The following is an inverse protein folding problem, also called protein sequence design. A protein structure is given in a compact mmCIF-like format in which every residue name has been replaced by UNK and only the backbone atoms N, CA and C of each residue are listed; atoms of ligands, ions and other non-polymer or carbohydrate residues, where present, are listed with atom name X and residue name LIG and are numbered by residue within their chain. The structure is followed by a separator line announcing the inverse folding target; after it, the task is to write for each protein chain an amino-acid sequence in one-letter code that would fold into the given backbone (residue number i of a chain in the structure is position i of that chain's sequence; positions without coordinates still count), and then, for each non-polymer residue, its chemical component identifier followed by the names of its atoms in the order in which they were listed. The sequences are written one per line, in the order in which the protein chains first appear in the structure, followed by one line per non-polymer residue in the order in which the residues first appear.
data_IF_272306068088
#
_entry.id   IF_272306068088
#
_cell.length_a   1.000
_cell.length_b   1.000
_cell.length_c   1.000
_cell.angle_alpha   90.00
_cell.angle_beta   90.00
_cell.angle_gamma   90.00
#
_symmetry.space_group_name_H-M   'P 1'
#
loop_
_entity.id
_entity.type
_entity.pdbx_description
1 polymer ?
#
# COMPACT_ATOMS: atom_id res chain seq x y z
N UNK A 1 14.40 -13.04 5.09
CA UNK A 1 13.33 -12.41 6.38
C UNK A 1 12.85 -11.14 6.07
N UNK A 2 12.06 -10.51 5.76
CA UNK A 2 11.22 -9.36 5.63
C UNK A 2 11.88 -8.07 6.46
N UNK A 3 12.03 -7.07 5.33
CA UNK A 3 12.54 -5.66 6.74
C UNK A 3 11.96 -4.83 6.08
N UNK A 4 11.43 -4.32 6.94
CA UNK A 4 10.12 -2.82 6.58
C UNK A 4 11.18 -1.79 7.22
N UNK A 5 10.81 -0.86 6.33
CA UNK A 5 11.28 0.62 6.30
C UNK A 5 10.01 1.56 6.37
N UNK A 6 9.71 1.82 7.76
CA UNK A 6 8.95 2.89 7.72
C UNK A 6 8.87 4.17 6.69
N UNK A 7 7.75 4.71 6.19
CA UNK A 7 7.75 6.12 5.63
C UNK A 7 6.53 7.14 6.14
N UNK A 8 7.64 8.06 6.12
CA UNK A 8 6.57 9.04 7.06
C UNK A 8 5.44 9.58 6.01
N UNK A 9 4.55 9.93 6.58
CA UNK A 9 3.54 10.29 5.59
C UNK A 9 2.62 11.79 6.45
N UNK A 10 1.88 12.52 6.08
CA UNK A 10 1.32 13.54 6.92
C UNK A 10 -0.38 13.23 5.73
N UNK A 11 -1.21 13.62 6.78
CA UNK A 11 -1.31 13.23 8.34
C UNK A 11 -0.76 11.96 8.69
N UNK A 12 0.09 11.78 9.60
CA UNK A 12 -0.20 10.62 10.24
C UNK A 12 -1.31 9.63 10.44
N UNK A 13 -1.10 8.44 10.25
CA UNK A 13 -2.34 7.35 9.71
C UNK A 13 -1.88 6.23 11.52
N UNK A 14 -3.28 6.26 11.74
CA UNK A 14 -2.80 4.86 12.64
C UNK A 14 -3.63 3.87 12.01
N UNK A 15 -2.85 2.78 11.48
CA UNK A 15 -3.40 1.86 10.22
C UNK A 15 -4.89 0.83 11.20
N UNK A 16 -4.46 0.59 12.18
CA UNK A 16 -5.96 0.34 12.38
C UNK A 16 -7.33 0.61 12.71
N UNK A 17 -7.32 1.82 12.29
CA UNK A 17 -8.52 2.73 12.12
C UNK A 17 -8.33 3.25 10.63
N UNK A 18 -7.74 2.76 9.74
CA UNK A 18 -8.21 3.15 8.37
C UNK A 18 -7.96 2.07 7.59
N UNK A 19 -8.48 2.17 6.33
CA UNK A 19 -9.13 1.19 5.37
C UNK A 19 -8.90 1.43 4.05
N UNK A 20 -8.50 0.92 2.97
CA UNK A 20 -8.33 1.29 1.69
C UNK A 20 -10.03 1.21 1.11
N UNK A 21 -10.19 2.78 0.80
CA UNK A 21 -11.76 3.26 0.67
C UNK A 21 -11.64 2.90 -0.99
N UNK A 22 -11.12 3.41 -1.67
CA UNK A 22 -10.94 2.99 -3.21
C UNK A 22 -9.66 2.68 -4.03
N UNK A 23 -9.79 1.77 -4.90
CA UNK A 23 -8.46 1.92 -5.74
C UNK A 23 -8.99 2.28 -7.39
N UNK A 24 -8.40 2.66 -7.96
CA UNK A 24 -8.60 3.26 -9.42
C UNK A 24 -7.57 3.15 -10.46
N UNK A 25 -7.60 2.16 -11.33
CA UNK A 25 -6.43 1.88 -12.47
C UNK A 25 -6.88 2.96 -13.36
N UNK A 26 -6.00 3.74 -14.28
CA UNK A 26 -6.37 4.26 -15.14
C UNK A 26 -5.04 3.53 -16.33
N UNK A 27 -4.97 4.53 -17.86
CA UNK A 27 -4.51 4.13 -18.61
C UNK A 27 -2.59 5.01 -18.22
N UNK A 28 -2.63 5.93 -17.02
CA UNK A 28 -1.79 7.01 -16.77
C UNK A 28 -1.09 6.71 -15.19
N UNK A 29 -2.46 6.32 -14.20
CA UNK A 29 -1.36 6.29 -12.98
C UNK A 29 -2.53 5.21 -11.96
N UNK A 30 -1.82 4.64 -11.09
CA UNK A 30 -2.82 3.68 -10.40
C UNK A 30 -2.83 4.76 -8.97
N UNK A 31 -4.77 4.92 -8.40
CA UNK A 31 -4.47 6.22 -7.62
C UNK A 31 -5.37 5.01 -6.28
N UNK A 32 -4.88 5.24 -4.95
CA UNK A 32 -5.35 4.22 -3.92
C UNK A 32 -6.06 5.41 -2.91
N UNK A 33 -6.66 5.40 -2.45
CA UNK A 33 -7.52 6.51 -1.18
C UNK A 33 -7.76 5.53 -0.14
N UNK A 34 -7.22 5.91 0.96
CA UNK A 34 -7.22 5.54 2.10
C UNK A 34 -7.82 6.39 3.00
N UNK A 35 -8.61 5.94 3.86
CA UNK A 35 -9.25 6.67 5.06
C UNK A 35 -8.88 7.55 6.54
N UNK A 36 -8.42 8.78 6.49
CA UNK A 36 -7.65 9.38 7.42
C UNK A 36 -9.12 9.40 8.51
N UNK A 37 -7.92 8.78 9.60
CA UNK A 37 -9.35 8.79 10.55
C UNK A 37 -9.59 9.89 11.18
N UNK A 38 -10.58 10.05 11.82
CA UNK A 38 -11.03 10.94 12.22
C UNK A 38 -11.50 12.30 11.45
N UNK A 39 -11.48 11.80 9.48
CA UNK A 39 -11.78 13.00 9.28
C UNK A 39 -12.39 12.40 7.94
N UNK A 40 -13.92 12.97 7.89
CA UNK A 40 -15.03 12.21 7.42
C UNK A 40 -14.88 12.82 5.69
N UNK A 41 -14.16 14.38 5.67
CA UNK A 41 -14.15 14.92 4.24
C UNK A 41 -13.23 14.11 3.38
N UNK A 42 -12.23 13.75 3.76
CA UNK A 42 -10.59 13.89 3.29
C UNK A 42 -10.49 12.51 3.59
N UNK A 43 -9.39 12.13 2.52
CA UNK A 43 -8.85 10.95 2.51
C UNK A 43 -7.20 11.18 1.66
N UNK A 44 -6.68 10.24 1.91
CA UNK A 44 -5.22 10.09 2.33
C UNK A 44 -4.95 9.68 0.17
N UNK A 45 -4.46 9.93 -0.30
CA UNK A 45 -4.27 9.44 -1.75
C UNK A 45 -2.86 9.25 -2.20
N UNK A 46 -2.50 7.74 -2.43
CA UNK A 46 -1.39 7.71 -3.27
C UNK A 46 -1.27 7.25 -4.34
N UNK A 47 -0.40 7.85 -4.77
CA UNK A 47 -0.68 7.68 -6.54
C UNK A 47 0.80 7.15 -7.18
N UNK A 48 1.04 5.94 -7.86
CA UNK A 48 1.56 5.21 -9.11
C UNK A 48 1.66 5.58 -10.32
N UNK A 49 2.54 5.77 -10.45
CA UNK A 49 2.90 5.93 -12.03
C UNK A 49 2.49 4.45 -12.25
N UNK A 50 2.27 4.13 -14.11
CA UNK A 50 1.78 2.77 -14.69
C UNK A 50 3.12 1.85 -14.35
N UNK A 51 2.82 0.62 -14.67
CA UNK A 51 4.25 -0.22 -14.48
C UNK A 51 4.59 -0.60 -13.32
N UNK A 52 2.74 -1.17 -12.70
CA UNK A 52 2.89 -1.84 -11.73
C UNK A 52 2.50 -2.81 -11.39
N UNK A 53 3.07 -4.04 -9.94
CA UNK A 53 2.10 -5.07 -10.04
C UNK A 53 1.63 -4.60 -8.37
N UNK A 54 0.30 -5.13 -8.43
CA UNK A 54 -0.71 -4.95 -6.94
C UNK A 54 -0.77 -6.22 -7.07
N UNK A 55 -1.24 -6.08 -5.34
CA UNK A 55 -2.01 -6.99 -4.60
C UNK A 55 -2.64 -6.61 -3.30
N UNK A 56 -3.91 -7.03 -3.77
CA UNK A 56 -4.77 -6.53 -2.40
C UNK A 56 -5.13 -7.98 -1.71
N UNK A 57 -4.98 -7.15 0.05
CA UNK A 57 -5.64 -8.27 0.93
C UNK A 57 -6.48 -8.23 1.61
N UNK A 58 -7.71 -8.40 1.75
CA UNK A 58 -9.00 -8.39 2.21
C UNK A 58 -8.43 -8.65 3.74
N UNK A 59 -7.72 -9.14 4.20
CA UNK A 59 -7.50 -9.52 5.79
C UNK A 59 -5.62 -9.52 5.76
N UNK A 60 -5.40 -9.20 7.07
CA UNK A 60 -4.66 -9.02 7.27
C UNK A 60 -3.11 -9.53 6.65
N UNK A 61 -2.50 -9.11 5.77
CA UNK A 61 -1.57 -9.46 5.01
C UNK A 61 -0.18 -10.59 5.96
N UNK A 62 0.04 -9.76 7.50
CA UNK A 62 0.84 -10.81 7.82
C UNK A 62 0.34 -11.93 8.20
N UNK A 63 -0.82 -12.00 8.16
CA UNK A 63 -1.13 -13.64 8.68
C UNK A 63 -1.22 -14.52 7.19
N UNK A 64 -1.11 -13.93 6.44
CA UNK A 64 -0.91 -14.78 4.55
C UNK A 64 0.01 -15.28 4.40
N UNK A 65 1.04 -14.49 4.53
CA UNK A 65 2.99 -14.64 4.82
C UNK A 65 3.30 -15.64 5.79
N UNK A 66 4.41 -16.10 5.72
CA UNK A 66 5.07 -16.88 6.77
C UNK A 66 5.33 -16.67 7.93
N UNK A 67 4.42 -16.56 8.75
CA UNK A 67 4.23 -16.78 10.09
C UNK A 67 5.14 -16.72 11.30
N UNK A 68 6.11 -17.69 10.89
CA UNK A 68 7.31 -18.47 11.85
C UNK A 68 8.65 -17.56 11.29
N UNK A 69 8.59 -17.01 10.03
CA UNK A 69 9.89 -15.68 9.87
C UNK A 69 9.39 -14.32 10.74
N UNK A 70 10.32 -14.06 11.24
CA UNK A 70 10.41 -12.63 11.90
C UNK A 70 10.21 -11.32 10.88
N UNK A 71 10.26 -10.51 11.32
CA UNK A 71 9.17 -9.32 10.39
C UNK A 71 9.88 -8.10 11.19
N UNK A 72 11.28 -7.64 10.97
CA UNK A 72 12.34 -6.56 10.95
C UNK A 72 11.44 -4.97 10.90
N UNK A 73 11.55 -4.02 11.76
CA UNK A 73 10.69 -3.12 11.67
C UNK A 73 9.98 -2.39 11.31
N UNK A 74 8.52 -3.65 11.48
CA UNK A 74 7.57 -3.17 12.11
C UNK A 74 7.19 -2.23 13.13
N UNK A 75 6.36 -1.09 13.20
CA UNK A 75 6.10 -0.49 14.00
C UNK A 75 4.75 -0.29 13.98
N UNK A 76 3.84 -0.55 15.82
CA UNK A 76 2.84 -0.37 15.63
C UNK A 76 1.86 0.52 15.56
N UNK A 77 1.22 0.40 14.81
CA UNK A 77 0.27 1.43 13.87
C UNK A 77 0.49 1.97 13.03
N UNK A 78 1.83 1.59 12.32
CA UNK A 78 2.46 2.34 10.76
C UNK A 78 1.71 2.25 10.28
N UNK A 79 1.61 2.85 9.19
CA UNK A 79 0.41 2.71 8.19
C UNK A 79 1.41 2.55 6.52
N UNK A 80 2.58 3.14 6.91
CA UNK A 80 2.90 2.91 5.24
C UNK A 80 4.55 2.39 5.45
N UNK A 81 5.15 1.36 4.15
CA UNK A 81 6.39 0.85 4.71
C UNK A 81 6.91 0.41 3.20
N UNK A 82 8.24 0.33 3.12
CA UNK A 82 8.75 0.10 2.35
C UNK A 82 9.57 -1.14 2.48
N UNK A 83 9.14 -2.37 2.06
CA UNK A 83 9.58 -3.87 2.13
C UNK A 83 10.54 -4.43 1.59
N UNK A 84 11.40 -5.06 2.16
CA UNK A 84 12.12 -5.80 1.21
C UNK A 84 12.52 -7.36 1.78
N UNK A 85 12.85 -8.49 0.75
CA UNK A 85 12.73 -9.84 0.83
C UNK A 85 11.27 -10.41 1.43
N UNK A 86 10.32 -9.62 1.23
CA UNK A 86 8.89 -10.73 1.15
C UNK A 86 8.47 -11.14 -0.05
N UNK A 87 7.39 -12.12 0.40
CA UNK A 87 7.19 -13.24 -0.52
C UNK A 87 6.67 -12.63 -1.73
N UNK A 88 5.89 -11.68 -1.79
CA UNK A 88 5.09 -11.06 -2.77
C UNK A 88 6.54 -10.72 -3.88
N UNK A 89 7.39 -9.65 -3.40
CA UNK A 89 8.39 -9.20 -4.22
C UNK A 89 9.27 -10.72 -4.87
N UNK A 90 10.33 -11.84 -3.93
CA UNK A 90 10.60 -12.36 -4.31
C UNK A 90 10.15 -13.71 -5.14
N UNK A 91 8.58 -13.52 -4.87
CA UNK A 91 7.49 -14.41 -6.46
C UNK A 91 7.60 -13.58 -7.62
N UNK A 92 7.49 -12.46 -8.13
CA UNK A 92 7.88 -12.07 -8.93
C UNK A 92 8.30 -12.57 -10.27
N UNK A 93 8.31 -12.76 -11.60
CA UNK A 93 9.05 -13.02 -13.15
C UNK A 93 9.96 -12.55 -13.05
N UNK A 94 11.13 -13.21 -13.30
CA UNK A 94 12.54 -12.61 -14.02
C UNK A 94 12.62 -11.30 -14.98
N UNK A 95 11.67 -11.98 -16.18
CA UNK A 95 11.62 -10.59 -17.03
C UNK A 95 10.85 -9.54 -16.75
N UNK A 96 9.88 -8.99 -15.33
CA UNK A 96 9.60 -7.87 -14.73
C UNK A 96 10.53 -7.81 -14.38
N UNK A 97 10.94 -8.12 -13.46
CA UNK A 97 12.50 -7.79 -12.59
C UNK A 97 13.35 -6.60 -12.97
N UNK A 98 13.76 -7.51 -14.65
CA UNK A 98 14.92 -7.12 -14.85
C UNK A 98 14.17 -5.81 -15.80
N UNK A 99 12.89 -5.58 -16.68
CA UNK A 99 12.53 -4.51 -17.29
C UNK A 99 12.24 -3.27 -16.24
N UNK A 100 11.78 -3.46 -14.77
CA UNK A 100 11.38 -2.58 -13.95
C UNK A 100 12.49 -2.54 -12.56
N UNK A 101 13.86 -3.00 -13.00
CA UNK A 101 14.91 -2.52 -11.73
C UNK A 101 15.17 -1.29 -11.76
N UNK A 102 15.61 -0.58 -10.73
CA UNK A 102 15.00 -1.26 -9.49
C UNK A 102 13.79 -1.47 -9.17
N UNK A 103 12.89 -2.17 -8.75
CA UNK A 103 11.51 -2.12 -8.21
C UNK A 103 11.46 -2.03 -6.65
N UNK A 104 10.88 -1.57 -5.99
CA UNK A 104 10.29 -1.58 -4.36
C UNK A 104 9.69 -1.56 -4.34
N UNK A 105 9.18 -2.89 -3.21
CA UNK A 105 8.03 -3.10 -2.70
C UNK A 105 7.10 -2.45 -1.61
N UNK A 106 6.09 -1.31 -1.62
CA UNK A 106 5.67 -0.51 -1.08
C UNK A 106 4.33 -1.52 -0.42
N UNK A 107 4.39 -1.60 0.92
CA UNK A 107 3.19 -2.38 1.19
C UNK A 107 2.02 -1.10 2.61
N UNK A 108 0.96 -0.96 1.97
CA UNK A 108 0.42 0.02 2.95
C UNK A 108 -0.87 -0.84 4.46
N UNK A 109 -0.88 -1.03 5.36
CA UNK A 109 -1.21 -1.61 6.11
C UNK A 109 -2.19 -1.02 6.93
N UNK A 110 -3.79 -1.38 6.79
CA UNK A 110 -4.66 -1.27 7.57
C UNK A 110 -5.41 -2.26 8.19
N UNK A 111 -6.92 -1.54 9.03
CA UNK A 111 -6.79 -2.82 9.96
C UNK A 111 -7.77 -4.30 9.06
N UNK A 112 -7.95 -3.39 7.45
CA UNK A 112 -8.77 -4.38 7.37
C UNK A 112 -7.64 -4.89 5.98
N UNK A 113 -7.77 -4.16 5.33
CA UNK A 113 -7.37 -4.09 3.81
C UNK A 113 -5.74 -3.85 4.18
N UNK A 114 -4.78 -4.85 2.75
CA UNK A 114 -3.11 -4.50 2.59
C UNK A 114 -3.34 -4.10 1.09
N UNK A 115 -2.69 -3.23 0.98
CA UNK A 115 -2.65 -2.86 -0.36
C UNK A 115 -0.60 -3.34 -0.35
N UNK A 116 -0.29 -3.77 -1.37
CA UNK A 116 1.13 -4.36 -1.95
C UNK A 116 1.34 -3.70 -2.94
N UNK A 117 2.49 -3.26 -3.84
CA UNK A 117 2.45 -1.97 -4.61
C UNK A 117 4.49 -2.59 -4.85
N UNK A 118 4.22 -2.92 -6.23
CA UNK A 118 5.96 -3.55 -6.71
C UNK A 118 5.72 -2.51 -7.72
N UNK A 119 6.77 -0.96 -8.21
CA UNK A 119 7.12 -0.22 -8.18
C UNK A 119 8.39 0.64 -8.30
N UNK A 120 9.02 0.87 -10.08
CA UNK A 120 9.85 1.66 -10.12
C UNK A 120 10.22 2.93 -9.74
N UNK A 121 8.52 3.51 -9.45
CA UNK A 121 9.05 4.89 -8.91
C UNK A 121 8.39 5.13 -7.51
N UNK A 122 8.70 6.24 -6.90
CA UNK A 122 8.22 6.45 -5.84
C UNK A 122 6.62 6.91 -5.92
N UNK A 123 5.82 6.79 -4.74
CA UNK A 123 4.55 7.32 -5.01
C UNK A 123 4.76 8.73 -4.46
N UNK A 124 3.78 9.01 -5.15
CA UNK A 124 2.81 10.65 -4.14
C UNK A 124 2.40 10.40 -3.05
N UNK A 125 2.19 11.61 -1.84
CA UNK A 125 0.90 11.45 -1.12
C UNK A 125 0.40 12.52 -1.10
N UNK A 126 -1.19 12.47 -1.36
CA UNK A 126 -1.52 13.93 -1.00
C UNK A 126 -2.85 13.95 -0.28
N UNK A 127 -3.59 14.45 0.24
CA UNK A 127 -4.80 14.68 1.10
C UNK A 127 -5.68 15.39 -0.35
N UNK A 128 -6.56 15.00 -0.23
CA UNK A 128 -7.99 15.10 -1.13
C UNK A 128 -8.84 14.90 -0.57
N UNK A 129 -10.21 15.47 -1.21
CA UNK A 129 -11.66 15.42 -0.81
C UNK A 129 -12.13 14.39 -0.94
N UNK A 130 -12.71 13.61 -0.25
CA UNK A 130 -13.45 12.17 -0.36
C UNK A 130 -14.61 12.37 -1.49
N UNK A 131 -14.29 11.50 -2.53
CA UNK A 131 -15.66 11.34 -3.59
C UNK A 131 -16.88 10.80 -2.98
N UNK A 132 -17.76 11.06 -3.08
CA UNK A 132 -19.06 10.87 -2.60
C UNK A 132 -19.21 9.40 -3.34
N UNK A 133 -19.28 8.31 -1.83
CA UNK A 133 -19.79 6.67 -2.73
C UNK A 133 -20.98 7.06 -3.25
N UNK A 134 -20.90 6.31 -4.59
CA UNK A 134 -21.76 6.48 -5.80
C UNK A 134 -22.96 5.71 -5.10
N UNK A 135 -24.12 5.73 -4.32
CA UNK A 135 -25.67 5.06 -4.23
C UNK A 135 -26.20 4.87 -5.12
N UNK A 136 -27.06 3.69 -5.28
CA UNK A 136 -27.38 3.83 -7.06
C UNK A 136 -28.97 4.07 -6.06
N UNK A 137 -29.66 5.18 -6.48
CA UNK A 137 -30.54 5.58 -6.34
C UNK A 137 -31.80 5.04 -7.30
#
# INVERSE_FOLDING_TARGET
MPRYHPISVLPEIDCVQSDLRELRWTDDAVVADFIIPGDEHHALRVLFTNQVIIRILDEMPLNTESESTPKEGLVPHHFAYRVEEATFETTQSQTWKFTQHPATHYRFVTGWTCLDVLSAKEPTFQVVKRRPISTFD
#
